data_IF_284072870974
#
_entry.id   IF_284072870974
#
_cell.length_a   1.000
_cell.length_b   1.000
_cell.length_c   1.000
_cell.angle_alpha   90.00
_cell.angle_beta   90.00
_cell.angle_gamma   90.00
#
_symmetry.space_group_name_H-M   'P 1'
#
loop_
_entity.id
_entity.type
_entity.pdbx_description
1 polymer ?
#
# COMPACT_ATOMS: atom_id res chain seq x y z
N UNK A 1 4.95 13.56 -3.29
CA UNK A 1 3.51 14.13 -2.39
C UNK A 1 2.56 14.82 -3.36
N UNK A 2 3.15 16.10 -3.91
CA UNK A 2 2.39 16.80 -4.93
C UNK A 2 2.39 16.72 -5.92
N UNK A 3 2.46 15.73 -6.68
CA UNK A 3 2.58 15.52 -8.11
C UNK A 3 1.21 14.34 -8.37
N UNK A 4 1.36 13.66 -7.32
CA UNK A 4 0.38 12.42 -6.95
C UNK A 4 -1.01 13.21 -6.35
N UNK A 5 -0.74 14.17 -5.63
CA UNK A 5 -2.29 14.98 -4.84
C UNK A 5 -2.78 15.74 -6.36
N UNK A 6 -2.33 16.29 -7.70
CA UNK A 6 -2.12 17.03 -8.80
C UNK A 6 -2.99 15.75 -9.44
N UNK A 7 -2.39 14.68 -9.53
CA UNK A 7 -2.96 13.62 -10.36
C UNK A 7 -4.16 12.97 -10.17
N UNK A 8 -4.40 13.05 -8.74
CA UNK A 8 -5.67 12.65 -8.46
C UNK A 8 -7.06 13.65 -8.33
N UNK A 9 -6.43 14.89 -8.40
CA UNK A 9 -7.65 15.89 -8.11
C UNK A 9 -7.99 16.04 -9.60
N UNK A 10 -7.07 16.34 -10.43
CA UNK A 10 -6.94 16.47 -12.32
C UNK A 10 -8.17 15.30 -12.88
N UNK A 11 -7.71 13.88 -12.19
CA UNK A 11 -8.75 12.93 -12.67
C UNK A 11 -9.96 12.73 -12.38
N UNK A 12 -10.29 13.30 -11.08
CA UNK A 12 -11.41 13.66 -10.46
C UNK A 12 -11.98 15.06 -11.18
N UNK A 13 -11.34 15.77 -11.66
CA UNK A 13 -11.91 16.95 -11.94
C UNK A 13 -12.38 16.29 -13.63
N UNK A 14 -11.52 16.13 -14.07
CA UNK A 14 -11.99 15.11 -15.49
C UNK A 14 -13.01 14.51 -15.56
N UNK A 15 -13.37 13.10 -14.12
CA UNK A 15 -14.22 12.40 -14.63
C UNK A 15 -15.27 13.29 -14.51
N UNK A 16 -15.56 14.35 -13.26
CA UNK A 16 -16.93 15.31 -13.12
C UNK A 16 -16.95 16.02 -14.72
N UNK A 17 -16.32 16.92 -14.99
CA UNK A 17 -16.82 17.54 -16.62
C UNK A 17 -17.14 16.24 -17.37
N UNK A 18 -16.41 15.20 -17.70
CA UNK A 18 -17.61 14.64 -18.50
C UNK A 18 -18.72 13.99 -17.86
N UNK A 19 -19.23 13.77 -16.83
CA UNK A 19 -20.50 13.55 -16.46
C UNK A 19 -21.21 14.52 -16.46
N UNK A 20 -20.25 16.26 -16.24
CA UNK A 20 -21.43 17.50 -16.10
C UNK A 20 -21.92 17.34 -18.07
N UNK A 21 -21.03 17.33 -19.10
CA UNK A 21 -20.89 16.93 -20.17
C UNK A 21 -21.88 15.75 -20.68
N UNK A 22 -21.52 14.91 -20.25
CA UNK A 22 -22.84 13.82 -20.66
C UNK A 22 -24.45 14.50 -19.92
N UNK A 23 -23.91 15.13 -18.71
CA UNK A 23 -25.95 15.28 -18.48
C UNK A 23 -26.52 16.48 -18.98
N UNK A 24 -25.91 17.09 -19.64
CA UNK A 24 -25.71 18.43 -20.83
C UNK A 24 -26.20 18.04 -21.98
N UNK A 25 -25.65 17.14 -22.29
CA UNK A 25 -26.11 16.50 -23.29
C UNK A 25 -27.48 16.25 -23.94
N UNK A 26 -27.43 15.00 -22.64
CA UNK A 26 -28.73 14.95 -21.98
C UNK A 26 -29.97 15.43 -22.05
N UNK A 27 -29.73 17.16 -21.93
CA UNK A 27 -30.71 17.88 -21.60
C UNK A 27 -30.90 19.26 -22.61
N UNK A 28 -30.26 19.24 -23.52
CA UNK A 28 -29.94 19.88 -24.73
C UNK A 28 -29.89 19.02 -26.29
N UNK A 29 -30.72 18.43 -26.78
CA UNK A 29 -30.10 17.54 -27.75
C UNK A 29 -30.49 18.52 -28.83
N UNK A 30 -29.12 18.52 -29.50
CA UNK A 30 -29.10 19.51 -30.64
C UNK A 30 -29.66 18.56 -32.41
N UNK A 31 -30.41 19.50 -32.39
CA UNK A 31 -31.02 18.85 -34.12
C UNK A 31 -32.28 17.62 -33.69
N UNK A 32 -32.83 17.90 -32.97
CA UNK A 32 -34.43 17.45 -33.01
C UNK A 32 -35.22 17.55 -34.09
N UNK A 33 -35.34 17.11 -35.73
CA UNK A 33 -35.82 17.18 -36.23
C UNK A 33 -35.64 15.71 -37.14
N UNK A 34 -37.17 14.91 -36.85
CA UNK A 34 -36.84 13.65 -37.28
C UNK A 34 -35.98 12.00 -36.80
N UNK A 35 -35.52 12.29 -35.24
CA UNK A 35 -35.84 10.64 -34.70
C UNK A 35 -36.28 10.93 -33.73
N UNK A 36 -37.81 10.88 -33.70
CA UNK A 36 -38.32 10.54 -32.73
C UNK A 36 -39.17 9.27 -33.28
N UNK A 37 -38.42 8.30 -32.18
CA UNK A 37 -38.77 6.96 -31.84
C UNK A 37 -37.41 6.10 -31.67
N UNK A 38 -36.39 6.78 -31.00
CA UNK A 38 -35.57 5.65 -30.48
C UNK A 38 -36.55 5.55 -29.29
N UNK A 39 -36.84 4.29 -29.10
CA UNK A 39 -37.82 3.65 -28.57
C UNK A 39 -37.32 3.58 -26.77
N UNK A 40 -38.02 4.64 -25.72
CA UNK A 40 -37.51 4.93 -24.45
C UNK A 40 -36.74 3.85 -23.92
N UNK A 41 -36.70 2.14 -23.75
CA UNK A 41 -36.55 1.49 -23.60
C UNK A 41 -34.72 0.98 -24.21
N UNK A 42 -34.94 1.50 -25.42
CA UNK A 42 -33.46 1.14 -25.98
C UNK A 42 -32.51 2.34 -25.32
N UNK A 43 -33.16 3.24 -25.01
CA UNK A 43 -32.15 4.51 -24.61
C UNK A 43 -32.01 4.09 -23.13
N UNK A 44 -32.83 3.49 -22.46
CA UNK A 44 -32.50 3.22 -20.79
C UNK A 44 -31.43 2.47 -20.92
N UNK A 45 -31.37 1.24 -21.77
CA UNK A 45 -30.81 0.53 -22.21
C UNK A 45 -28.97 0.38 -22.33
N UNK A 46 -29.21 1.77 -23.14
CA UNK A 46 -27.83 2.22 -23.39
C UNK A 46 -26.95 2.80 -22.30
N UNK A 47 -27.57 4.08 -21.92
CA UNK A 47 -27.44 4.31 -20.69
C UNK A 47 -26.86 4.04 -19.49
N UNK A 48 -27.90 2.43 -19.10
CA UNK A 48 -27.85 1.92 -17.96
C UNK A 48 -26.16 0.91 -18.27
N UNK A 49 -26.05 0.33 -19.86
CA UNK A 49 -24.61 -0.04 -20.18
C UNK A 49 -23.77 0.79 -20.10
N UNK A 50 -23.85 1.88 -20.78
CA UNK A 50 -22.81 2.85 -20.32
C UNK A 50 -22.23 3.10 -19.14
N UNK A 51 -23.06 3.54 -18.14
CA UNK A 51 -22.68 3.53 -16.65
C UNK A 51 -22.22 2.66 -15.97
N UNK A 52 -23.14 1.38 -16.30
CA UNK A 52 -22.21 -0.02 -15.92
C UNK A 52 -20.33 -0.09 -16.03
N UNK A 53 -20.58 0.03 -17.80
CA UNK A 53 -18.91 -0.36 -18.07
C UNK A 53 -18.00 1.26 -17.39
N UNK A 54 -18.54 2.24 -16.96
CA UNK A 54 -17.65 3.40 -16.80
C UNK A 54 -17.14 3.05 -15.38
N UNK A 55 -18.48 2.18 -14.05
CA UNK A 55 -18.10 1.98 -13.14
C UNK A 55 -17.08 0.97 -13.06
N UNK A 56 -17.05 0.03 -13.79
CA UNK A 56 -16.34 -1.08 -13.64
C UNK A 56 -14.74 -1.14 -13.21
N UNK A 57 -13.76 0.07 -14.22
CA UNK A 57 -13.09 0.40 -13.35
C UNK A 57 -12.51 1.16 -12.17
N UNK A 58 -13.49 1.29 -11.73
CA UNK A 58 -13.43 2.28 -10.31
C UNK A 58 -13.61 1.31 -9.14
N UNK A 59 -14.75 0.44 -9.75
CA UNK A 59 -14.83 -0.90 -8.62
C UNK A 59 -13.38 -2.09 -8.77
N UNK A 60 -12.46 -1.89 -9.48
CA UNK A 60 -11.57 -2.73 -10.19
C UNK A 60 -10.02 -1.58 -9.07
N UNK A 61 -9.97 -0.58 -9.34
CA UNK A 61 -9.35 0.13 -8.20
C UNK A 61 -9.53 0.22 -7.13
N UNK A 62 -10.35 0.53 -6.21
CA UNK A 62 -10.80 0.40 -5.11
C UNK A 62 -10.68 -0.66 -4.51
N UNK A 63 -10.79 -1.87 -5.58
CA UNK A 63 -10.89 -3.34 -4.81
C UNK A 63 -9.39 -3.38 -4.67
N UNK A 64 -8.27 -2.97 -5.48
CA UNK A 64 -7.16 -2.77 -5.59
C UNK A 64 -6.32 -1.88 -4.35
N UNK A 65 -6.86 -0.94 -4.05
CA UNK A 65 -6.56 -0.03 -3.10
C UNK A 65 -6.95 -0.64 -1.77
N UNK A 66 -8.10 -1.24 -1.34
CA UNK A 66 -8.58 -1.95 -0.24
C UNK A 66 -7.75 -3.33 -0.10
N UNK A 67 -7.55 -4.14 -0.68
CA UNK A 67 -7.29 -5.71 -0.80
C UNK A 67 -5.67 -5.68 -0.21
N UNK A 68 -5.02 -4.45 -1.24
CA UNK A 68 -3.69 -5.00 -1.45
C UNK A 68 -2.56 -4.42 0.13
N UNK A 69 -3.19 -3.65 0.80
CA UNK A 69 -2.20 -2.86 1.85
C UNK A 69 -2.57 -3.69 3.13
N UNK A 70 -3.22 -5.33 3.08
CA UNK A 70 -3.13 -5.94 4.32
C UNK A 70 -3.58 -7.59 4.06
N UNK A 71 -2.72 -8.22 2.61
CA UNK A 71 -2.46 -8.98 2.51
C UNK A 71 -1.02 -9.47 2.37
N UNK A 72 -0.56 -9.66 3.41
CA UNK A 72 1.10 -10.02 3.99
C UNK A 72 0.77 -11.36 3.57
N UNK A 73 1.82 -12.11 2.14
CA UNK A 73 2.43 -13.36 2.20
C UNK A 73 3.82 -13.51 2.64
N UNK A 74 3.83 -14.56 3.43
CA UNK A 74 4.75 -15.34 4.31
C UNK A 74 6.06 -16.50 2.99
N UNK A 75 7.10 -15.48 2.92
CA UNK A 75 7.35 -16.93 2.15
C UNK A 75 8.41 -17.45 2.66
N UNK A 76 8.46 -18.96 2.87
CA UNK A 76 9.30 -19.74 3.37
C UNK A 76 10.90 -20.44 2.87
N UNK A 77 11.77 -19.87 2.97
CA UNK A 77 12.64 -21.15 2.59
C UNK A 77 13.87 -21.81 2.83
N UNK A 78 14.15 -23.03 2.66
CA UNK A 78 14.96 -23.69 3.90
C UNK A 78 16.88 -23.47 3.14
N UNK A 79 16.87 -23.28 3.81
CA UNK A 79 18.84 -23.25 3.47
C UNK A 79 20.07 -23.80 4.01
N UNK A 80 20.32 -24.99 3.44
CA UNK A 80 21.37 -26.07 3.23
C UNK A 80 22.62 -25.43 3.79
N UNK A 81 23.14 -25.25 5.22
CA UNK A 81 24.81 -25.13 5.35
C UNK A 81 25.48 -25.93 5.24
N UNK A 82 26.20 -26.83 4.40
CA UNK A 82 27.33 -28.07 4.93
C UNK A 82 27.96 -27.81 6.19
N UNK A 83 28.48 -26.37 6.90
CA UNK A 83 29.13 -26.21 7.53
C UNK A 83 28.98 -25.12 8.30
N UNK A 84 27.73 -25.67 8.98
CA UNK A 84 26.93 -25.09 9.95
C UNK A 84 26.74 -25.49 10.87
N UNK A 85 27.27 -25.32 12.12
CA UNK A 85 27.44 -26.05 13.37
C UNK A 85 25.96 -26.58 13.37
N UNK A 86 25.58 -28.20 14.53
CA UNK A 86 24.63 -28.71 14.77
C UNK A 86 23.66 -27.59 15.21
N UNK A 87 24.51 -26.65 16.30
CA UNK A 87 23.73 -26.28 17.28
C UNK A 87 22.90 -25.09 16.75
N UNK A 88 22.79 -24.96 15.39
CA UNK A 88 22.29 -23.90 14.68
C UNK A 88 21.69 -24.61 13.90
N UNK A 89 21.49 -25.96 13.93
CA UNK A 89 20.68 -26.43 12.84
C UNK A 89 18.94 -26.26 13.37
N UNK A 90 17.98 -25.80 12.29
CA UNK A 90 16.49 -25.42 12.62
C UNK A 90 16.56 -23.64 12.71
N UNK A 91 17.53 -23.09 12.85
CA UNK A 91 17.52 -21.56 13.35
C UNK A 91 16.79 -21.28 11.88
N UNK A 92 15.24 -20.46 13.04
CA UNK A 92 14.89 -19.39 11.99
C UNK A 92 15.17 -18.15 12.00
N UNK A 93 15.39 -17.65 10.65
CA UNK A 93 15.37 -16.24 10.43
C UNK A 93 14.44 -15.28 9.79
N UNK A 94 13.80 -14.72 10.16
CA UNK A 94 13.02 -13.87 9.80
C UNK A 94 13.27 -12.82 9.42
N UNK A 95 13.10 -12.18 8.19
CA UNK A 95 13.64 -11.10 7.17
C UNK A 95 12.32 -10.26 6.88
N UNK A 96 12.58 -8.96 7.25
CA UNK A 96 11.54 -8.32 7.00
C UNK A 96 12.14 -6.79 6.51
N UNK A 97 11.75 -6.09 5.18
CA UNK A 97 12.34 -4.84 4.51
C UNK A 97 11.06 -4.10 4.17
N UNK A 98 11.58 -3.01 3.46
CA UNK A 98 10.76 -2.20 2.93
C UNK A 98 9.80 -1.32 3.41
N UNK A 99 9.78 -1.39 4.43
CA UNK A 99 7.94 -1.52 5.35
C UNK A 99 7.87 0.11 5.22
N UNK A 100 8.79 1.12 5.01
CA UNK A 100 8.25 2.83 4.23
C UNK A 100 6.95 3.30 5.30
N UNK A 101 6.82 2.83 7.00
CA UNK A 101 6.34 3.16 7.62
C UNK A 101 5.55 4.81 7.91
N UNK A 102 4.52 4.95 8.07
CA UNK A 102 3.42 6.31 7.92
C UNK A 102 3.36 6.37 5.86
N UNK A 103 3.81 5.78 5.53
CA UNK A 103 3.69 6.25 4.11
C UNK A 103 2.51 5.57 3.64
N UNK A 104 2.52 4.13 2.91
CA UNK A 104 1.86 3.10 2.42
C UNK A 104 1.16 2.68 3.41
N UNK A 105 1.60 2.45 4.84
CA UNK A 105 0.98 1.53 6.12
C UNK A 105 0.69 2.20 7.03
N UNK A 106 -0.62 2.20 7.69
CA UNK A 106 -1.32 3.21 8.76
C UNK A 106 -0.80 2.08 9.62
N UNK A 107 -0.96 2.08 11.52
CA UNK A 107 -0.85 1.62 12.38
C UNK A 107 -1.33 0.10 12.42
N UNK A 108 -2.64 0.16 11.39
CA UNK A 108 -3.14 -1.15 11.80
C UNK A 108 -2.48 -2.18 11.01
N UNK A 109 -1.93 -2.08 9.94
CA UNK A 109 -1.28 -2.66 9.12
C UNK A 109 0.42 -3.28 9.35
N UNK A 110 1.08 -2.32 10.26
CA UNK A 110 2.15 -2.72 10.90
C UNK A 110 2.11 -3.39 11.83
N UNK A 111 0.58 -3.46 12.74
CA UNK A 111 0.33 -4.70 13.77
C UNK A 111 0.40 -5.76 13.33
N UNK A 112 -0.77 -5.63 12.06
CA UNK A 112 -0.51 -7.40 11.39
C UNK A 112 0.77 -7.87 11.15
N UNK A 113 1.34 -7.04 10.71
CA UNK A 113 3.06 -7.75 10.63
C UNK A 113 4.37 -7.72 11.32
N UNK A 114 3.70 -7.31 12.46
CA UNK A 114 4.39 -7.78 13.77
C UNK A 114 3.59 -9.18 14.57
N UNK A 115 2.20 -9.19 14.48
CA UNK A 115 1.79 -10.42 14.65
C UNK A 115 2.02 -11.63 13.85
N UNK A 116 1.72 -11.24 12.66
CA UNK A 116 2.58 -12.54 11.62
C UNK A 116 3.73 -13.19 12.39
N UNK A 117 4.71 -11.76 12.18
CA UNK A 117 6.34 -12.18 12.34
C UNK A 117 6.51 -13.03 14.03
N UNK A 118 5.58 -12.41 14.89
CA UNK A 118 5.82 -12.99 16.20
C UNK A 118 5.55 -14.59 16.07
N UNK A 119 4.18 -14.99 15.26
CA UNK A 119 3.70 -16.11 14.94
C UNK A 119 4.23 -17.02 14.82
N UNK A 120 5.41 -16.91 13.94
CA UNK A 120 7.01 -18.15 13.57
C UNK A 120 7.38 -18.12 14.02
N UNK A 121 7.50 -17.49 15.65
CA UNK A 121 8.79 -18.12 16.88
C UNK A 121 9.80 -17.69 16.42
N UNK A 122 10.51 -16.48 15.48
CA UNK A 122 12.06 -16.66 14.95
C UNK A 122 13.25 -16.42 16.00
N UNK A 123 14.14 -16.99 15.84
CA UNK A 123 15.16 -17.16 16.50
C UNK A 123 16.08 -15.88 16.17
N UNK A 124 15.94 -15.16 15.30
CA UNK A 124 16.72 -13.76 14.53
C UNK A 124 15.37 -13.54 13.78
N UNK A 125 15.74 -11.77 14.39
CA UNK A 125 14.35 -10.79 12.92
C UNK A 125 15.78 -9.59 12.47
N UNK A 126 15.82 -10.11 11.17
CA UNK A 126 16.38 -9.07 10.30
C UNK A 126 15.92 -7.88 9.57
N UNK A 127 15.53 -6.92 9.81
CA UNK A 127 15.35 -5.76 8.99
C UNK A 127 16.20 -5.39 8.25
N UNK A 128 15.71 -5.45 6.93
CA UNK A 128 17.07 -5.19 5.72
C UNK A 128 16.60 -3.57 5.70
N UNK A 129 16.23 -2.76 6.17
CA UNK A 129 16.23 -1.29 5.72
C UNK A 129 15.18 -0.90 5.35
N UNK A 130 14.98 0.42 4.74
CA UNK A 130 13.51 1.60 4.45
C UNK A 130 12.59 1.19 5.41
N UNK A 131 13.29 1.18 6.45
CA UNK A 131 11.49 1.57 7.58
C UNK A 131 11.41 2.92 7.76
N UNK A 132 11.50 4.32 6.92
CA UNK A 132 10.73 5.33 6.57
C UNK A 132 10.99 5.61 4.98
N UNK A 133 9.87 6.29 4.50
CA UNK A 133 10.40 6.78 3.13
C UNK A 133 11.10 8.09 3.16
N UNK A 134 10.87 9.50 4.46
CA UNK A 134 11.45 10.45 3.70
C UNK A 134 12.26 11.23 5.13
N UNK A 135 11.14 10.58 6.57
CA UNK A 135 11.59 10.97 8.12
C UNK A 135 11.54 10.49 9.37
N UNK A 136 12.21 10.37 10.32
CA UNK A 136 11.71 9.68 11.00
C UNK A 136 10.25 9.80 11.78
N UNK A 137 9.57 11.00 11.85
CA UNK A 137 8.43 11.60 11.89
C UNK A 137 7.57 10.49 11.44
N UNK A 138 7.78 9.84 10.58
CA UNK A 138 6.73 8.50 9.80
C UNK A 138 6.48 7.68 10.57
N UNK A 139 7.65 7.39 11.93
CA UNK A 139 7.57 6.18 12.74
C UNK A 139 6.87 6.35 13.61
N UNK A 140 6.14 7.93 14.09
CA UNK A 140 5.88 8.43 15.64
C UNK A 140 4.81 7.16 15.88
N UNK A 141 3.60 6.96 15.26
CA UNK A 141 2.99 5.97 15.42
C UNK A 141 3.37 4.70 15.44
N UNK A 142 4.14 4.10 14.98
CA UNK A 142 4.40 2.45 14.49
C UNK A 142 5.70 1.87 15.85
N UNK A 143 6.50 3.12 16.38
CA UNK A 143 7.24 3.26 17.21
C UNK A 143 7.30 2.20 18.66
N UNK A 144 6.06 1.92 19.07
CA UNK A 144 5.71 1.19 20.21
C UNK A 144 5.74 0.05 19.51
N UNK A 145 5.08 0.22 18.42
CA UNK A 145 5.06 -1.54 18.03
C UNK A 145 5.95 -2.08 17.36
N UNK A 146 7.26 -1.22 16.86
CA UNK A 146 8.56 -2.44 16.55
C UNK A 146 9.28 -3.02 17.62
N UNK A 147 8.80 -2.57 18.79
CA UNK A 147 9.24 -2.94 19.84
C UNK A 147 8.52 -4.28 20.23
N UNK A 148 7.56 -4.37 19.89
CA UNK A 148 6.80 -5.69 20.25
C UNK A 148 7.31 -7.07 19.07
N UNK A 149 8.10 -6.41 18.35
CA UNK A 149 9.17 -7.85 17.82
C UNK A 149 9.54 -8.46 18.53
N UNK A 150 9.24 -9.97 18.56
CA UNK A 150 10.16 -11.15 20.01
C UNK A 150 11.28 -11.95 18.61
N UNK A 151 12.23 -12.09 19.15
CA UNK A 151 12.87 -13.09 18.65
C UNK A 151 13.92 -13.43 19.73
N UNK A 152 14.03 -15.07 19.55
CA UNK A 152 14.30 -15.58 21.05
C UNK A 152 16.30 -14.81 21.00
N UNK A 153 17.08 -15.26 20.02
CA UNK A 153 18.64 -14.29 20.28
C UNK A 153 18.42 -12.68 20.01
N UNK A 154 17.83 -12.42 18.62
CA UNK A 154 17.68 -10.92 18.91
C UNK A 154 17.04 -10.38 17.65
N UNK A 155 17.34 -8.77 17.55
CA UNK A 155 16.62 -8.39 16.45
C UNK A 155 18.14 -7.68 15.54
N UNK A 156 18.18 -7.47 14.23
CA UNK A 156 19.42 -6.83 13.67
C UNK A 156 18.38 -5.81 12.57
N UNK A 157 18.67 -4.94 12.91
CA UNK A 157 18.69 -3.93 11.50
C UNK A 157 19.90 -3.31 11.35
N UNK A 158 19.45 -2.98 9.62
CA UNK A 158 20.74 -2.11 8.86
C UNK A 158 19.67 -0.70 7.83
N UNK A 159 20.33 0.12 7.57
CA UNK A 159 19.84 1.22 6.35
C UNK A 159 19.36 0.56 5.47
N UNK A 160 18.45 0.98 4.68
CA UNK A 160 17.94 1.05 3.35
C UNK A 160 18.48 2.20 2.85
N UNK A 161 17.95 1.76 1.02
CA UNK A 161 18.36 3.60 0.86
C UNK A 161 17.43 4.74 0.74
N UNK A 162 16.38 4.58 1.49
CA UNK A 162 15.31 5.63 1.77
C UNK A 162 16.05 6.44 2.91
N UNK A 163 16.33 5.09 4.11
CA UNK A 163 16.62 5.72 5.28
C UNK A 163 18.23 7.05 5.40
N UNK A 164 18.59 6.61 4.03
CA UNK A 164 20.01 7.26 3.59
C UNK A 164 19.91 8.97 3.07
N UNK A 165 18.29 8.99 2.40
CA UNK A 165 17.75 10.57 1.52
C UNK A 165 17.59 11.67 2.95
N UNK A 166 17.79 11.15 4.39
CA UNK A 166 17.82 11.83 5.46
C UNK A 166 18.73 12.82 5.95
N UNK A 167 18.45 13.62 6.89
CA UNK A 167 19.98 14.57 7.25
C UNK A 167 21.06 13.99 8.66
N UNK A 168 21.74 13.85 8.31
CA UNK A 168 22.29 13.21 9.43
C UNK A 168 21.74 13.31 11.11
N UNK A 169 21.35 14.23 11.30
CA UNK A 169 20.35 14.77 12.35
C UNK A 169 18.69 13.33 13.23
N UNK A 170 18.42 13.75 11.96
CA UNK A 170 17.45 12.72 11.43
C UNK A 170 17.98 11.20 11.66
N UNK A 171 18.61 11.09 10.83
CA UNK A 171 19.85 9.61 11.09
C UNK A 171 19.89 9.32 12.32
N UNK A 172 20.46 10.16 12.71
CA UNK A 172 20.56 9.41 14.69
C UNK A 172 18.89 9.33 15.18
N UNK A 173 18.09 10.10 15.10
CA UNK A 173 17.11 10.02 15.71
C UNK A 173 16.47 8.63 15.59
N UNK A 174 16.55 7.60 14.18
CA UNK A 174 16.42 6.83 13.49
C UNK A 174 17.10 5.52 13.88
N UNK A 175 18.70 6.08 14.42
CA UNK A 175 18.78 4.81 15.05
C UNK A 175 19.10 4.81 16.74
N UNK A 176 18.85 5.68 17.19
CA UNK A 176 18.32 5.71 18.58
C UNK A 176 16.64 5.06 18.61
N UNK A 177 16.30 4.80 17.39
CA UNK A 177 14.75 4.07 17.49
C UNK A 177 14.75 2.56 17.44
N UNK A 178 15.66 2.26 16.49
CA UNK A 178 16.21 0.84 16.41
C UNK A 178 16.81 0.09 17.54
N UNK A 179 17.77 0.85 18.59
CA UNK A 179 18.21 0.63 19.53
C UNK A 179 17.31 0.10 20.47
#
# INVERSE_FOLDING_TARGET
>A
MWAEEIVRHTALIGFALDIIMLTNIHRNPIGATELEIVDNKKRKIIQTTAWSLATVPFIMVSKGLFSTTLDFTVHKSEIKLPNLSKKLDGLKVVQISDLHLGSFYDNSAFQEVVRIVNSLNPDIIAITGDFVNNSPKELKGNYNDLKLLEADIGKFSCLGNHDHYMSESEHRVLLKVLD
#
